data_IF_794320687222
#
_entry.id   IF_794320687222
#
_cell.length_a   1.000
_cell.length_b   1.000
_cell.length_c   1.000
_cell.angle_alpha   90.00
_cell.angle_beta   90.00
_cell.angle_gamma   90.00
#
_symmetry.space_group_name_H-M   'P 1'
#
loop_
_entity.id
_entity.type
_entity.pdbx_description
1 polymer ?
#
# COMPACT_ATOMS: atom_id res chain seq x y z
N UNK A 1 30.18 19.79 60.55
CA UNK A 1 31.02 19.20 60.06
C UNK A 1 30.34 19.10 58.73
N UNK A 2 30.35 20.23 57.59
CA UNK A 2 30.45 19.84 56.62
C UNK A 2 31.75 19.15 55.70
N UNK A 3 30.92 18.53 55.07
CA UNK A 3 32.58 17.68 54.48
C UNK A 3 31.56 18.41 52.90
N UNK A 4 32.30 19.50 52.27
CA UNK A 4 32.30 19.57 51.00
C UNK A 4 33.13 19.08 49.90
N UNK A 5 32.46 18.29 49.18
CA UNK A 5 33.36 17.63 48.51
C UNK A 5 33.94 18.70 47.12
N UNK A 6 35.05 17.83 47.10
CA UNK A 6 36.08 19.37 46.13
C UNK A 6 35.62 18.55 44.55
N UNK A 7 35.10 17.72 44.61
CA UNK A 7 34.94 17.40 42.82
C UNK A 7 34.29 17.88 42.12
N UNK A 8 33.49 19.63 42.55
CA UNK A 8 33.30 20.15 41.62
C UNK A 8 33.13 21.28 41.48
N UNK A 9 34.60 21.83 41.66
CA UNK A 9 35.33 22.96 41.54
C UNK A 9 36.48 22.79 40.05
N UNK A 10 36.64 21.69 39.44
CA UNK A 10 37.38 21.66 38.66
C UNK A 10 36.84 21.52 37.38
N UNK A 11 35.46 21.84 37.33
CA UNK A 11 34.70 22.23 35.77
C UNK A 11 34.51 23.32 35.39
N UNK A 12 35.15 24.44 36.61
CA UNK A 12 34.81 26.07 35.89
C UNK A 12 36.12 26.74 35.37
N UNK A 13 37.28 26.43 35.08
CA UNK A 13 38.30 26.81 34.65
C UNK A 13 38.70 26.39 32.87
N UNK A 14 37.61 25.36 32.41
CA UNK A 14 37.70 25.42 31.06
C UNK A 14 37.39 26.82 29.86
N UNK A 15 38.13 27.78 30.23
CA UNK A 15 38.23 28.72 29.07
C UNK A 15 38.92 28.26 27.78
N UNK A 16 37.67 28.21 27.03
CA UNK A 16 37.66 27.46 26.17
C UNK A 16 38.52 28.32 25.03
N UNK A 17 39.84 28.64 24.77
CA UNK A 17 40.24 29.26 23.84
C UNK A 17 39.81 28.16 22.29
N UNK A 18 39.27 29.72 21.53
CA UNK A 18 38.60 29.30 20.45
C UNK A 18 39.04 28.44 19.30
N UNK A 19 40.54 28.11 19.58
CA UNK A 19 41.12 26.91 18.66
C UNK A 19 41.41 26.20 19.45
N UNK A 20 42.00 25.89 20.39
CA UNK A 20 41.91 24.35 20.91
C UNK A 20 40.57 23.45 20.96
N UNK A 21 39.35 24.55 21.21
CA UNK A 21 38.47 24.02 21.26
C UNK A 21 37.65 22.99 19.75
N UNK A 22 37.79 24.00 18.78
CA UNK A 22 37.71 23.95 17.06
C UNK A 22 38.39 22.39 17.47
N UNK A 23 39.91 22.53 17.29
CA UNK A 23 40.59 20.91 16.99
C UNK A 23 40.20 20.05 17.59
N UNK A 24 39.89 20.26 19.43
CA UNK A 24 39.04 18.85 19.87
C UNK A 24 37.47 18.89 19.18
N UNK A 25 37.32 19.80 18.93
CA UNK A 25 35.39 18.72 18.33
C UNK A 25 35.73 18.12 16.79
N UNK A 26 36.53 18.69 16.07
CA UNK A 26 37.21 18.14 14.59
C UNK A 26 37.43 16.78 14.65
N UNK A 27 38.41 16.55 16.00
CA UNK A 27 38.81 14.80 16.59
C UNK A 27 37.78 14.50 17.25
N UNK A 28 36.97 15.01 17.76
CA UNK A 28 35.65 14.14 18.30
C UNK A 28 35.23 14.02 17.41
N UNK A 29 34.80 14.41 16.84
CA UNK A 29 33.50 14.59 15.43
C UNK A 29 34.13 12.88 14.06
N UNK A 30 35.91 13.17 14.18
CA UNK A 30 36.16 12.31 13.29
C UNK A 30 36.37 10.86 13.84
N UNK A 31 37.06 11.17 15.38
CA UNK A 31 36.89 9.75 15.74
C UNK A 31 34.95 9.01 16.20
N UNK A 32 34.00 9.82 16.31
CA UNK A 32 33.10 9.48 15.93
C UNK A 32 32.28 9.15 14.66
N UNK A 33 32.61 9.65 13.95
CA UNK A 33 32.61 9.45 12.65
C UNK A 33 32.84 7.68 12.04
N UNK A 34 34.33 7.76 12.48
CA UNK A 34 34.66 5.94 12.30
C UNK A 34 34.18 4.92 13.20
N UNK A 35 34.28 5.53 14.68
CA UNK A 35 33.21 4.91 15.20
C UNK A 35 31.78 4.53 14.82
N UNK A 36 31.06 5.51 14.29
CA UNK A 36 30.05 5.40 13.73
C UNK A 36 29.66 3.93 12.22
N UNK A 37 30.73 4.07 11.06
CA UNK A 37 30.90 3.91 10.82
C UNK A 37 31.21 2.17 10.77
N UNK A 38 32.30 1.93 11.80
CA UNK A 38 32.42 0.65 12.39
C UNK A 38 31.34 -0.28 12.68
N UNK A 39 30.36 1.06 13.80
CA UNK A 39 29.50 0.26 14.08
C UNK A 39 28.46 -0.28 13.30
N UNK A 40 28.00 0.33 12.63
CA UNK A 40 27.09 0.62 11.44
C UNK A 40 27.29 -0.46 10.16
N UNK A 41 28.28 -0.69 9.44
CA UNK A 41 29.27 -1.68 8.79
C UNK A 41 28.89 -3.64 9.31
N UNK A 42 28.91 -3.60 10.74
CA UNK A 42 28.45 -4.69 11.47
C UNK A 42 27.29 -5.22 11.15
N UNK A 43 27.33 -7.12 10.58
CA UNK A 43 25.72 -7.51 10.23
C UNK A 43 24.80 -7.46 11.68
N UNK A 44 23.74 -7.16 11.84
CA UNK A 44 22.46 -7.32 12.61
C UNK A 44 21.36 -8.16 12.14
N UNK A 45 21.15 -8.86 13.12
CA UNK A 45 19.04 -9.21 12.67
C UNK A 45 18.26 -8.75 13.44
N UNK A 46 17.39 -8.52 12.82
CA UNK A 46 16.41 -7.51 12.78
C UNK A 46 14.81 -8.08 12.61
N UNK A 47 13.92 -7.60 13.23
CA UNK A 47 12.55 -8.09 12.34
C UNK A 47 11.81 -6.57 11.56
N UNK A 48 11.62 -6.88 10.66
CA UNK A 48 10.98 -5.84 9.91
C UNK A 48 9.45 -5.79 9.53
N UNK A 49 8.68 -5.06 9.85
CA UNK A 49 7.45 -5.00 9.50
C UNK A 49 7.36 -4.38 7.73
N UNK A 50 6.84 -5.20 6.82
CA UNK A 50 6.93 -4.76 5.74
C UNK A 50 5.22 -4.68 5.10
N UNK A 51 4.97 -3.71 4.24
CA UNK A 51 4.02 -3.96 3.65
C UNK A 51 3.49 -4.68 1.94
N UNK A 52 3.35 -5.83 2.00
CA UNK A 52 3.35 -6.74 0.94
C UNK A 52 2.14 -6.23 -0.12
N UNK A 53 2.35 -6.43 -1.01
CA UNK A 53 1.23 -5.69 -2.20
C UNK A 53 1.04 -7.21 -3.57
N UNK A 54 0.02 -7.43 -3.77
CA UNK A 54 -0.58 -8.81 -4.98
C UNK A 54 -0.12 -7.63 -5.69
N UNK A 55 0.73 -8.15 -7.17
CA UNK A 55 -0.08 -8.06 -8.55
C UNK A 55 -0.17 -9.18 -9.38
N UNK A 56 -0.02 -9.35 -10.65
CA UNK A 56 -0.31 -10.26 -11.36
C UNK A 56 -1.13 -11.73 -11.29
N UNK A 57 -2.22 -11.19 -10.68
CA UNK A 57 -2.98 -12.22 -10.49
C UNK A 57 -3.26 -13.38 -11.72
N UNK A 58 -4.12 -14.61 -11.44
CA UNK A 58 -4.04 -15.67 -12.55
C UNK A 58 -5.65 -15.10 -13.47
N UNK A 59 -5.05 -15.66 -14.91
CA UNK A 59 -6.40 -15.39 -15.50
C UNK A 59 -7.64 -15.78 -15.06
N UNK A 60 -8.88 -15.06 -14.61
CA UNK A 60 -10.39 -14.76 -14.37
C UNK A 60 -10.38 -14.91 -12.70
N UNK A 61 -9.30 -14.54 -12.17
CA UNK A 61 -9.29 -14.23 -10.48
C UNK A 61 -8.97 -12.84 -9.95
N UNK A 62 -10.46 -12.56 -9.34
CA UNK A 62 -10.43 -10.99 -8.66
C UNK A 62 -10.27 -11.22 -7.16
N UNK A 63 -9.10 -10.22 -6.84
CA UNK A 63 -9.11 -9.89 -5.10
C UNK A 63 -10.59 -9.45 -5.31
N UNK A 64 -11.38 -9.65 -3.81
CA UNK A 64 -12.72 -9.00 -3.54
C UNK A 64 -11.98 -8.34 -2.48
N UNK A 65 -10.84 -8.72 -1.24
CA UNK A 65 -10.68 -7.74 -0.48
C UNK A 65 -9.24 -6.89 -0.46
N UNK A 66 -8.64 -6.13 0.56
CA UNK A 66 -7.56 -5.16 0.17
C UNK A 66 -6.64 -6.42 0.07
N UNK A 67 -5.45 -6.58 -1.16
CA UNK A 67 -4.55 -7.27 -1.13
C UNK A 67 -2.87 -6.87 -0.61
N UNK A 68 -3.50 -6.03 0.09
CA UNK A 68 -2.32 -5.83 0.86
C UNK A 68 -2.36 -6.20 2.18
N UNK A 69 -0.86 -6.42 3.06
CA UNK A 69 -0.72 -7.40 4.03
C UNK A 69 0.35 -7.08 4.66
N UNK A 70 0.69 -6.95 5.96
CA UNK A 70 1.93 -6.64 6.65
C UNK A 70 2.25 -7.78 7.21
N UNK A 71 3.61 -7.85 6.62
CA UNK A 71 4.49 -8.96 7.06
C UNK A 71 5.56 -8.88 7.67
N UNK A 72 5.71 -9.50 9.27
CA UNK A 72 6.99 -9.55 9.46
C UNK A 72 8.01 -10.22 9.10
N UNK A 73 9.22 -9.47 8.66
CA UNK A 73 10.24 -10.41 8.17
C UNK A 73 11.43 -10.00 8.97
N UNK A 74 11.99 -11.53 9.44
CA UNK A 74 12.83 -11.57 9.96
C UNK A 74 14.54 -11.71 8.96
N UNK A 75 14.94 -10.45 9.48
CA UNK A 75 16.40 -10.48 8.28
C UNK A 75 17.93 -9.67 9.00
N UNK A 76 19.13 -10.50 8.12
CA UNK A 76 20.12 -10.21 8.49
C UNK A 76 20.77 -9.19 7.21
N UNK A 77 21.50 -8.11 7.91
CA UNK A 77 21.62 -6.55 7.14
C UNK A 77 22.85 -5.70 7.75
N UNK A 78 23.36 -4.82 7.02
CA UNK A 78 24.54 -4.22 8.21
C UNK A 78 23.60 -3.51 8.83
N UNK A 79 23.99 -2.96 9.67
CA UNK A 79 23.38 -1.26 10.55
C UNK A 79 22.75 -0.33 9.80
N UNK A 80 23.82 -0.16 8.77
CA UNK A 80 23.25 1.06 7.36
C UNK A 80 22.04 0.83 6.85
N UNK A 81 21.79 -0.68 6.28
CA UNK A 81 21.12 -0.82 5.70
C UNK A 81 19.76 -1.17 6.41
N UNK A 82 19.38 -1.56 7.79
CA UNK A 82 18.78 -1.48 8.30
C UNK A 82 18.13 -0.11 8.88
N UNK A 83 18.79 0.81 9.10
CA UNK A 83 18.03 2.08 9.04
C UNK A 83 17.97 2.58 8.35
N UNK A 84 17.82 2.43 6.97
CA UNK A 84 17.57 2.71 5.73
C UNK A 84 15.91 2.12 5.54
N UNK A 85 15.84 0.93 5.74
CA UNK A 85 14.62 0.09 5.85
C UNK A 85 13.87 0.68 6.72
N UNK A 86 13.91 1.05 8.09
CA UNK A 86 12.97 1.50 9.13
C UNK A 86 12.85 3.35 9.04
N UNK A 87 13.87 3.88 8.28
CA UNK A 87 13.66 5.56 7.54
C UNK A 87 12.42 5.54 6.46
N UNK A 88 12.98 4.65 5.60
CA UNK A 88 12.29 4.92 3.81
C UNK A 88 10.92 4.47 4.05
N UNK A 89 10.63 2.83 5.17
CA UNK A 89 9.90 1.74 5.25
C UNK A 89 9.80 0.74 3.55
N UNK A 90 9.47 -0.18 3.84
CA UNK A 90 9.95 -1.15 2.78
C UNK A 90 8.65 -1.71 2.42
N UNK A 91 8.40 -1.89 0.69
CA UNK A 91 6.98 -2.75 0.47
C UNK A 91 7.61 -3.70 -0.66
N UNK A 92 6.65 -4.54 -0.36
CA UNK A 92 6.86 -5.84 -1.80
C UNK A 92 6.06 -6.05 -2.45
N UNK A 93 6.23 -6.47 -3.66
CA UNK A 93 5.24 -6.47 -4.69
C UNK A 93 5.53 -8.35 -4.89
N UNK A 94 4.15 -8.63 -4.22
CA UNK A 94 4.62 -10.43 -4.76
C UNK A 94 3.50 -10.72 -5.99
N UNK A 95 4.37 -11.46 -6.76
CA UNK A 95 3.47 -12.22 -7.83
C UNK A 95 2.55 -13.30 -7.12
N UNK A 96 0.94 -13.04 -7.42
CA UNK A 96 0.15 -14.10 -6.66
C UNK A 96 -0.11 -14.76 -7.56
N UNK A 97 0.44 -15.38 -8.77
CA UNK A 97 0.47 -16.62 -9.63
C UNK A 97 0.77 -18.01 -9.10
N UNK A 98 2.07 -17.54 -8.50
CA UNK A 98 2.54 -18.61 -7.30
C UNK A 98 2.02 -18.91 -6.10
N UNK A 99 0.39 -18.85 -5.94
CA UNK A 99 -0.21 -18.99 -5.04
C UNK A 99 -1.47 -20.10 -5.27
N UNK A 100 -1.66 -20.72 -4.31
CA UNK A 100 -3.04 -21.58 -4.59
C UNK A 100 -4.44 -21.23 -3.73
N UNK A 101 -5.38 -21.45 -4.86
CA UNK A 101 -6.60 -20.81 -5.56
C UNK A 101 -7.26 -21.89 -4.75
N UNK A 102 -8.50 -21.66 -3.86
CA UNK A 102 -9.28 -22.97 -3.94
C UNK A 102 -10.33 -22.46 -3.12
N UNK A 103 -11.95 -22.87 -3.30
CA UNK A 103 -12.96 -22.14 -3.03
C UNK A 103 -12.96 -20.97 -2.47
N UNK A 104 -12.32 -19.77 -3.25
CA UNK A 104 -12.54 -18.20 -3.56
C UNK A 104 -11.84 -17.51 -2.42
N UNK A 105 -10.64 -18.72 -1.66
CA UNK A 105 -9.37 -18.56 -0.73
C UNK A 105 -8.14 -18.39 -1.71
N UNK A 106 -7.37 -17.16 -1.54
CA UNK A 106 -6.16 -17.70 -2.11
C UNK A 106 -4.77 -17.91 -0.75
N UNK A 107 -3.84 -18.82 -0.79
CA UNK A 107 -2.93 -19.00 0.21
C UNK A 107 -1.36 -18.72 -0.86
N UNK A 108 -0.71 -18.04 -0.67
CA UNK A 108 0.50 -17.64 -0.71
C UNK A 108 1.65 -18.05 0.27
N UNK A 109 2.49 -19.30 -0.15
CA UNK A 109 3.81 -19.01 0.93
C UNK A 109 4.50 -18.75 0.37
N UNK A 110 4.96 -17.62 1.15
CA UNK A 110 6.40 -16.63 1.50
C UNK A 110 7.73 -17.25 0.95
N UNK A 111 7.73 -18.75 1.14
CA UNK A 111 9.16 -19.24 1.22
C UNK A 111 9.37 -19.07 -0.50
N UNK A 112 7.98 -19.53 -1.20
CA UNK A 112 8.75 -20.00 -2.48
C UNK A 112 8.76 -18.65 -2.70
N UNK A 113 8.88 -17.35 -2.76
CA UNK A 113 9.36 -16.08 -3.13
C UNK A 113 9.83 -15.84 -2.87
N UNK A 114 11.02 -16.42 -1.76
CA UNK A 114 11.91 -15.67 -0.97
C UNK A 114 13.14 -15.00 -1.64
N UNK A 115 13.60 -15.39 -3.01
CA UNK A 115 14.03 -14.86 -3.74
C UNK A 115 13.39 -13.80 -4.50
N UNK A 116 12.54 -13.47 -4.77
CA UNK A 116 12.00 -12.39 -5.47
C UNK A 116 11.75 -11.35 -4.89
N UNK A 117 11.67 -11.74 -3.19
CA UNK A 117 11.59 -10.94 -2.18
C UNK A 117 12.80 -10.06 -1.90
N UNK A 118 13.95 -11.30 -1.80
CA UNK A 118 14.88 -10.66 -1.47
C UNK A 118 15.68 -9.29 -2.65
N UNK A 119 15.22 -9.61 -3.71
CA UNK A 119 16.46 -8.68 -4.44
C UNK A 119 15.27 -7.78 -4.45
N UNK A 120 14.15 -7.26 -4.15
CA UNK A 120 13.45 -6.03 -4.15
C UNK A 120 13.83 -5.32 -3.05
N UNK A 121 14.85 -6.27 -2.24
CA UNK A 121 15.40 -4.92 -0.67
C UNK A 121 16.49 -4.03 -1.08
N UNK A 122 17.14 -3.48 -0.82
CA UNK A 122 18.16 -2.64 -1.02
C UNK A 122 19.45 -2.97 -0.97
N UNK A 123 20.43 -3.95 -1.26
CA UNK A 123 21.69 -4.78 -1.02
C UNK A 123 21.27 -6.30 -0.58
N UNK A 124 19.96 -6.54 -0.91
CA UNK A 124 20.15 -7.92 -0.65
C UNK A 124 20.37 -8.69 0.89
N UNK A 125 19.63 -8.19 1.61
CA UNK A 125 19.76 -8.69 3.21
C UNK A 125 19.45 -10.26 2.94
N UNK A 126 19.81 -10.86 4.04
CA UNK A 126 19.53 -12.63 4.06
C UNK A 126 18.25 -12.46 4.67
N UNK A 127 17.39 -13.08 4.02
CA UNK A 127 16.17 -13.62 5.54
C UNK A 127 16.23 -14.84 5.70
N UNK A 128 15.93 -14.80 6.85
CA UNK A 128 15.70 -15.97 8.03
C UNK A 128 14.49 -16.68 8.02
N UNK A 129 13.53 -15.57 8.19
CA UNK A 129 11.94 -15.77 8.05
C UNK A 129 11.29 -15.10 8.21
N UNK A 130 9.60 -15.61 7.72
CA UNK A 130 8.88 -14.29 7.62
C UNK A 130 7.35 -14.81 8.70
N UNK A 131 6.68 -14.08 9.05
CA UNK A 131 5.41 -14.34 10.28
C UNK A 131 4.91 -13.11 9.71
N UNK A 132 3.64 -13.51 8.76
CA UNK A 132 2.68 -15.19 8.89
C UNK A 132 4.12 -15.67 7.56
N UNK A 133 3.70 -17.26 7.29
CA UNK A 133 4.38 -17.89 6.53
C UNK A 133 3.78 -18.02 5.35
N UNK A 134 2.53 -17.79 5.31
CA UNK A 134 1.51 -17.82 4.27
C UNK A 134 0.50 -16.92 4.25
N UNK A 135 0.01 -16.09 3.15
CA UNK A 135 -0.46 -14.75 3.28
C UNK A 135 -1.59 -15.32 2.40
N UNK A 136 -3.22 -15.58 3.24
CA UNK A 136 -4.61 -15.51 2.81
C UNK A 136 -5.32 -13.93 2.43
N UNK A 137 -5.83 -14.50 0.77
CA UNK A 137 -6.72 -13.33 0.68
C UNK A 137 -8.20 -14.00 -0.11
N UNK A 138 -9.03 -13.29 0.26
CA UNK A 138 -10.12 -14.07 -0.94
C UNK A 138 -10.19 -13.50 -2.61
N UNK A 139 -10.47 -14.23 -3.31
CA UNK A 139 -10.67 -13.57 -4.59
C UNK A 139 -12.38 -14.37 -4.75
N UNK A 140 -13.00 -14.04 -5.94
CA UNK A 140 -13.76 -14.36 -6.79
C UNK A 140 -13.43 -14.40 -8.14
N UNK A 141 -14.19 -15.61 -8.63
CA UNK A 141 -13.96 -15.53 -10.36
C UNK A 141 -14.70 -14.19 -11.67
N UNK A 142 -13.78 -14.01 -12.13
CA UNK A 142 -14.23 -12.95 -13.24
C UNK A 142 -15.56 -13.37 -14.09
N UNK A 143 -16.54 -12.81 -13.63
CA UNK A 143 -17.55 -12.95 -14.50
C UNK A 143 -18.00 -12.09 -15.40
N UNK A 144 -19.08 -12.10 -16.29
CA UNK A 144 -19.84 -11.45 -16.89
C UNK A 144 -21.29 -11.42 -17.42
N UNK A 145 -21.64 -10.29 -17.26
CA UNK A 145 -23.16 -10.09 -16.14
C UNK A 145 -23.64 -8.94 -17.46
N UNK A 146 -24.92 -9.20 -18.52
CA UNK A 146 -25.85 -8.25 -19.33
C UNK A 146 -26.63 -7.69 -18.33
N UNK A 147 -26.80 -6.50 -18.13
CA UNK A 147 -27.23 -5.57 -16.99
C UNK A 147 -28.16 -4.61 -17.97
N UNK A 148 -29.10 -4.60 -17.36
CA UNK A 148 -30.14 -3.32 -18.20
C UNK A 148 -29.88 -2.22 -17.96
N UNK A 149 -30.10 -1.00 -18.39
CA UNK A 149 -29.75 0.19 -18.07
C UNK A 149 -30.98 1.05 -17.30
N UNK A 150 -31.23 1.56 -15.81
CA UNK A 150 -32.04 2.43 -15.76
C UNK A 150 -31.30 3.65 -15.43
N UNK A 151 -32.65 4.83 -15.58
CA UNK A 151 -32.51 6.08 -15.15
C UNK A 151 -33.30 6.14 -13.40
N UNK A 152 -32.02 6.42 -12.90
CA UNK A 152 -32.03 7.23 -11.68
C UNK A 152 -32.29 8.51 -11.39
N UNK A 153 -32.49 9.10 -11.94
CA UNK A 153 -32.97 10.89 -12.05
C UNK A 153 -34.12 11.14 -12.50
N UNK A 154 -34.71 11.95 -11.20
CA UNK A 154 -35.94 12.84 -12.02
C UNK A 154 -35.76 14.05 -13.11
N UNK A 155 -36.04 13.78 -14.37
CA UNK A 155 -36.37 14.26 -15.16
C UNK A 155 -37.02 15.91 -14.67
N UNK A 156 -36.57 17.39 -14.45
CA UNK A 156 -37.14 18.16 -14.19
C UNK A 156 -37.90 18.49 -15.67
N UNK A 157 -38.96 18.89 -15.85
CA UNK A 157 -40.18 18.79 -17.09
C UNK A 157 -40.00 20.44 -16.90
N UNK A 158 -39.58 21.04 -18.28
CA UNK A 158 -40.88 22.68 -18.13
C UNK A 158 -42.06 22.27 -17.51
N UNK A 159 -42.94 23.56 -17.22
CA UNK A 159 -44.23 23.49 -16.89
C UNK A 159 -45.11 23.71 -18.24
N UNK A 160 -45.93 22.26 -17.93
CA UNK A 160 -46.58 21.74 -19.27
C UNK A 160 -46.32 21.06 -19.65
N UNK A 161 -45.11 20.55 -19.50
CA UNK A 161 -44.62 19.15 -20.29
C UNK A 161 -44.67 18.01 -19.79
N UNK A 162 -45.01 16.44 -20.47
CA UNK A 162 -45.16 15.70 -19.60
C UNK A 162 -44.07 14.34 -20.37
N UNK A 163 -43.38 13.25 -20.09
CA UNK A 163 -43.44 12.32 -20.84
C UNK A 163 -44.67 11.08 -21.19
N UNK A 164 -44.58 11.60 -22.74
CA UNK A 164 -45.87 10.51 -22.92
C UNK A 164 -45.29 9.18 -23.42
N UNK A 165 -44.02 8.97 -24.03
CA UNK A 165 -43.52 7.20 -23.88
C UNK A 165 -42.47 6.76 -22.50
N UNK A 166 -42.46 5.68 -22.29
CA UNK A 166 -41.31 5.23 -21.20
C UNK A 166 -39.58 5.72 -22.35
N UNK A 167 -39.12 6.24 -21.40
CA UNK A 167 -37.50 6.47 -22.38
C UNK A 167 -36.92 4.92 -22.14
N UNK A 168 -36.88 4.78 -23.56
CA UNK A 168 -35.72 3.59 -24.26
C UNK A 168 -33.78 4.31 -24.25
N UNK A 169 -33.29 3.23 -24.15
CA UNK A 169 -32.17 3.44 -23.99
C UNK A 169 -31.59 2.50 -25.02
N UNK A 170 -30.76 3.15 -25.90
CA UNK A 170 -29.60 2.46 -26.88
C UNK A 170 -28.79 2.55 -26.61
N UNK A 171 -27.53 1.60 -26.47
CA UNK A 171 -28.01 0.49 -25.91
C UNK A 171 -29.21 0.25 -24.46
N UNK A 172 -29.98 -1.16 -24.24
CA UNK A 172 -31.33 -1.28 -23.38
C UNK A 172 -30.19 -1.91 -22.57
N UNK A 173 -28.77 -2.51 -22.59
CA UNK A 173 -28.43 -3.36 -21.75
C UNK A 173 -27.03 -3.25 -22.31
N UNK A 174 -25.92 -3.06 -20.66
CA UNK A 174 -24.29 -3.46 -21.31
C UNK A 174 -23.78 -4.21 -20.81
N UNK A 175 -22.70 -5.08 -21.10
CA UNK A 175 -22.26 -6.47 -20.16
C UNK A 175 -21.29 -5.54 -19.75
N UNK A 176 -21.23 -6.30 -18.25
CA UNK A 176 -20.75 -5.58 -17.24
C UNK A 176 -19.61 -6.64 -16.55
N UNK A 177 -18.37 -6.83 -16.36
CA UNK A 177 -17.39 -7.69 -16.39
C UNK A 177 -17.19 -7.29 -14.98
N UNK A 178 -16.55 -7.88 -14.22
CA UNK A 178 -16.22 -8.13 -12.60
C UNK A 178 -16.23 -9.30 -11.87
N UNK A 179 -15.89 -8.89 -10.41
CA UNK A 179 -16.27 -10.23 -9.58
C UNK A 179 -17.82 -10.80 -10.11
N UNK A 180 -17.71 -12.38 -9.42
CA UNK A 180 -19.06 -12.89 -10.21
C UNK A 180 -20.12 -12.82 -8.88
N UNK A 181 -19.60 -12.81 -7.98
CA UNK A 181 -20.54 -12.55 -6.35
C UNK A 181 -21.05 -11.06 -6.08
N UNK A 182 -20.05 -10.20 -7.12
CA UNK A 182 -20.37 -8.76 -6.85
C UNK A 182 -21.48 -8.33 -8.24
N UNK A 183 -21.53 -9.29 -9.12
CA UNK A 183 -22.06 -9.18 -10.15
C UNK A 183 -23.73 -9.71 -9.98
N UNK A 184 -23.89 -10.80 -9.21
CA UNK A 184 -25.07 -11.62 -8.76
C UNK A 184 -25.63 -10.49 -7.62
N UNK A 185 -25.31 -9.68 -7.17
CA UNK A 185 -26.02 -8.53 -5.89
C UNK A 185 -27.13 -7.25 -7.46
N UNK A 186 -26.10 -7.22 -8.30
CA UNK A 186 -25.98 -6.07 -9.23
C UNK A 186 -27.43 -6.63 -10.45
N UNK A 187 -28.65 -5.61 -10.34
CA UNK A 187 -29.90 -6.14 -10.76
C UNK A 187 -30.03 -4.98 -12.10
N UNK A 188 -29.40 -3.90 -12.28
CA UNK A 188 -29.33 -2.86 -13.44
C UNK A 188 -28.20 -2.06 -13.43
N UNK A 189 -27.84 -1.18 -14.40
CA UNK A 189 -27.48 0.18 -13.74
C UNK A 189 -27.42 1.11 -14.10
N UNK A 190 -27.62 1.70 -13.00
CA UNK A 190 -28.14 3.13 -13.02
C UNK A 190 -27.44 4.43 -13.77
N UNK A 191 -27.91 5.15 -14.83
CA UNK A 191 -27.63 6.33 -15.20
C UNK A 191 -27.80 7.67 -14.30
N UNK A 192 -27.05 8.10 -13.96
CA UNK A 192 -27.12 9.59 -13.06
C UNK A 192 -27.13 10.63 -14.27
N UNK A 193 -28.01 11.16 -14.14
CA UNK A 193 -28.07 12.44 -15.04
C UNK A 193 -28.30 13.93 -14.83
N UNK A 194 -27.31 14.00 -13.81
CA UNK A 194 -27.16 15.49 -13.03
C UNK A 194 -27.54 16.67 -13.74
N UNK A 195 -26.81 16.54 -15.38
CA UNK A 195 -26.73 17.40 -15.72
C UNK A 195 -27.42 17.91 -17.31
N UNK A 196 -28.65 16.83 -17.38
CA UNK A 196 -29.19 17.24 -18.37
C UNK A 196 -30.28 18.58 -18.08
N UNK A 197 -29.98 19.95 -18.94
CA UNK A 197 -30.44 21.05 -18.89
C UNK A 197 -31.84 20.67 -20.05
N UNK A 198 -32.88 21.38 -18.93
CA UNK A 198 -34.53 21.10 -19.47
C UNK A 198 -34.27 21.23 -21.38
N UNK A 199 -34.48 20.01 -21.89
CA UNK A 199 -34.54 20.22 -23.41
C UNK A 199 -36.11 20.53 -23.34
N UNK A 200 -36.39 21.61 -24.24
CA UNK A 200 -37.38 21.98 -25.02
C UNK A 200 -37.38 21.11 -26.00
N UNK A 201 -37.78 19.62 -25.94
CA UNK A 201 -38.56 18.94 -27.18
C UNK A 201 -39.71 19.76 -27.76
N UNK A 202 -40.00 20.88 -28.59
CA UNK A 202 -41.24 21.14 -29.45
C UNK A 202 -41.48 19.79 -30.24
N UNK A 203 -42.06 19.05 -29.79
CA UNK A 203 -43.02 18.05 -30.35
C UNK A 203 -44.29 18.86 -31.06
N UNK A 204 -44.14 19.56 -32.19
CA UNK A 204 -45.16 20.20 -32.78
C UNK A 204 -45.77 18.87 -34.30
N UNK A 205 -47.07 18.40 -33.11
CA UNK A 205 -47.81 17.16 -33.55
C UNK A 205 -49.21 18.08 -34.34
N UNK A 206 -49.24 18.34 -35.80
CA UNK A 206 -50.10 18.51 -36.13
C UNK A 206 -50.93 17.77 -36.80
#
# INVERSE_FOLDING_TARGET
MEQRFPFLHSLQDFSLERGKTRSFLIFLALSFFFWMITKFSNQYTEVLLVDVRFNHFPMGVVPISNTSSEVQVTLTASGFQLLFYKFLGTSIVLNSEKGLFENGNASIPLQLSIQEIQDQFSGTPEIKAFFPNTLHFEYSELGNKRLPIVLQSDIKLATGFGIAEPLEFDPDSINVIGATNLLDTLKAVSLNTSNLEVVNLSLIHI
#
